data_IF_613496165409
#
_entry.id   IF_613496165409
#
_cell.length_a   1.000
_cell.length_b   1.000
_cell.length_c   1.000
_cell.angle_alpha   90.00
_cell.angle_beta   90.00
_cell.angle_gamma   90.00
#
_symmetry.space_group_name_H-M   'P 1'
#
loop_
_entity.id
_entity.type
_entity.pdbx_description
1 polymer ?
#
# COMPACT_ATOMS: atom_id res chain seq x y z
N UNK A 1 -17.14 11.66 16.75
CA UNK A 1 -16.29 10.80 17.09
C UNK A 1 -16.11 10.29 15.18
N UNK A 2 -14.99 10.07 14.56
CA UNK A 2 -14.83 8.97 13.38
C UNK A 2 -15.05 8.13 13.53
N UNK A 3 -15.03 7.37 12.17
CA UNK A 3 -14.43 5.94 11.98
C UNK A 3 -13.21 5.54 11.25
N UNK A 4 -12.32 4.37 11.55
CA UNK A 4 -11.65 3.91 11.09
C UNK A 4 -12.28 3.38 9.98
N UNK A 5 -11.44 3.33 8.93
CA UNK A 5 -11.96 2.67 7.97
C UNK A 5 -10.55 1.20 7.20
N UNK A 6 -10.70 0.07 7.38
CA UNK A 6 -10.23 -0.83 6.91
C UNK A 6 -10.43 -1.60 5.84
N UNK A 7 -10.09 -1.34 4.67
CA UNK A 7 -10.75 -2.28 3.76
C UNK A 7 -9.51 -4.02 3.16
N UNK A 8 -10.34 -4.52 2.62
CA UNK A 8 -8.94 -5.66 2.39
C UNK A 8 -9.66 -6.62 0.73
N UNK A 9 -8.84 -6.01 -0.13
CA UNK A 9 -9.44 -6.53 -1.33
C UNK A 9 -8.24 -7.86 -1.68
N UNK A 10 -8.23 -8.87 -2.55
CA UNK A 10 -7.78 -9.91 -3.17
C UNK A 10 -7.26 -9.43 -4.33
N UNK A 11 -6.02 -9.40 -4.94
CA UNK A 11 -5.07 -9.33 -6.29
C UNK A 11 -4.80 -10.45 -6.54
N UNK A 12 -5.35 -10.36 -8.06
CA UNK A 12 -5.14 -11.14 -8.93
C UNK A 12 -4.18 -10.88 -10.00
N UNK A 13 -3.40 -12.30 -11.02
CA UNK A 13 -3.01 -11.75 -11.88
C UNK A 13 -1.64 -10.74 -11.94
N UNK A 14 -1.52 -10.03 -12.61
CA UNK A 14 -0.36 -9.37 -12.46
C UNK A 14 -0.87 -8.16 -11.21
N UNK A 15 -1.81 -7.52 -11.16
CA UNK A 15 -2.26 -6.69 -10.42
C UNK A 15 -1.69 -4.83 -11.11
N UNK A 16 -1.83 -5.12 -12.47
CA UNK A 16 -0.61 -3.90 -12.92
C UNK A 16 -1.38 -2.23 -12.69
N UNK A 17 -2.58 -2.65 -13.37
CA UNK A 17 -3.14 -1.45 -13.31
C UNK A 17 -3.43 -0.93 -11.98
N UNK A 18 -3.33 -1.83 -10.46
CA UNK A 18 -3.52 -1.17 -9.04
C UNK A 18 -2.30 -0.84 -8.75
N UNK A 19 -1.20 -1.21 -9.50
CA UNK A 19 0.31 -0.84 -9.14
C UNK A 19 0.47 0.55 -9.56
N UNK A 20 0.09 0.79 -11.53
CA UNK A 20 0.29 2.19 -11.83
C UNK A 20 -0.47 3.19 -10.99
N UNK A 21 -1.70 2.92 -10.65
CA UNK A 21 -2.73 4.05 -9.67
C UNK A 21 -1.84 4.13 -8.27
N UNK A 22 -1.53 3.52 -7.53
CA UNK A 22 -0.74 3.34 -6.30
C UNK A 22 0.51 4.13 -6.21
N UNK A 23 1.52 3.79 -7.63
CA UNK A 23 2.76 4.51 -8.03
C UNK A 23 2.58 5.97 -8.55
N UNK A 24 1.21 5.81 -8.74
CA UNK A 24 1.14 7.55 -9.86
C UNK A 24 1.87 7.33 -11.28
N UNK A 25 1.96 6.32 -11.51
CA UNK A 25 2.17 5.77 -13.50
C UNK A 25 1.13 6.62 -14.43
N UNK A 26 -0.22 6.27 -13.62
CA UNK A 26 -1.18 7.16 -13.86
C UNK A 26 -1.74 7.92 -12.72
N UNK A 27 -2.56 9.05 -12.93
CA UNK A 27 -2.47 10.09 -12.40
C UNK A 27 -4.43 9.72 -12.19
N UNK A 28 -4.67 9.75 -10.67
CA UNK A 28 -5.91 9.46 -10.63
C UNK A 28 -6.82 10.94 -10.49
N UNK A 29 -8.12 10.69 -11.36
CA UNK A 29 -8.73 12.07 -11.65
C UNK A 29 -9.29 12.94 -9.82
N UNK A 30 -9.30 12.38 -9.39
CA UNK A 30 -9.52 12.92 -7.88
C UNK A 30 -8.40 13.59 -7.29
N UNK A 31 -7.27 12.76 -7.76
CA UNK A 31 -5.81 13.46 -6.81
C UNK A 31 -5.38 15.00 -7.07
N UNK A 32 -5.41 15.40 -5.84
CA UNK A 32 -4.86 17.24 -5.98
C UNK A 32 -3.81 16.97 -5.99
N UNK A 33 -3.09 18.04 -7.30
CA UNK A 33 -1.53 18.05 -7.74
C UNK A 33 -1.07 18.88 -6.76
N UNK A 34 -1.65 19.62 -6.20
CA UNK A 34 -0.92 20.86 -5.13
C UNK A 34 -0.41 19.71 -4.05
N UNK A 35 -1.22 18.58 -3.56
CA UNK A 35 -0.67 17.45 -2.30
C UNK A 35 0.00 16.57 -2.67
N UNK A 36 0.39 16.19 -3.90
CA UNK A 36 0.69 15.25 -4.65
C UNK A 36 2.30 14.75 -3.94
N UNK A 37 3.22 16.03 -3.87
CA UNK A 37 4.32 15.78 -3.08
C UNK A 37 4.25 15.42 -1.48
N UNK A 38 3.13 15.23 -0.81
CA UNK A 38 3.47 14.93 0.49
C UNK A 38 2.80 13.27 0.64
N UNK A 39 2.59 12.54 -0.58
CA UNK A 39 2.41 11.26 -0.69
C UNK A 39 3.80 10.52 -0.41
N UNK A 40 3.95 9.38 0.44
CA UNK A 40 5.16 8.70 1.01
C UNK A 40 4.96 7.60 1.14
N UNK A 41 6.12 6.65 0.71
CA UNK A 41 6.36 5.36 0.65
C UNK A 41 7.44 4.78 1.68
N UNK A 42 6.36 3.77 2.33
CA UNK A 42 6.98 3.28 3.45
C UNK A 42 8.03 1.65 3.31
N UNK A 43 7.78 1.46 2.00
CA UNK A 43 8.31 -0.24 2.07
C UNK A 43 9.28 0.63 0.53
N UNK A 44 10.80 0.64 0.87
CA UNK A 44 12.01 0.48 -0.11
C UNK A 44 11.80 -0.65 -0.46
N UNK A 45 11.59 -0.88 -2.54
CA UNK A 45 12.01 -2.32 -3.16
C UNK A 45 13.41 -2.63 -2.83
N UNK A 46 14.05 -4.18 -3.06
CA UNK A 46 15.49 -3.88 -3.34
C UNK A 46 15.98 -3.61 -5.05
N UNK A 47 17.05 -3.62 -4.87
CA UNK A 47 17.92 -3.27 -6.04
C UNK A 47 17.28 -4.27 -7.03
N UNK A 48 16.97 -3.63 -8.26
CA UNK A 48 16.40 -4.34 -9.73
C UNK A 48 14.95 -4.60 -9.66
N UNK A 49 14.19 -4.20 -8.59
CA UNK A 49 12.65 -4.43 -8.61
C UNK A 49 11.89 -2.52 -8.84
N UNK A 50 11.53 -2.58 -9.83
CA UNK A 50 10.93 -1.22 -10.42
C UNK A 50 9.21 -1.16 -9.67
N UNK A 51 8.59 -1.79 -9.45
CA UNK A 51 7.33 -1.55 -8.88
C UNK A 51 6.65 -2.52 -7.78
N UNK A 52 5.59 -1.84 -7.05
CA UNK A 52 4.93 -3.00 -6.52
C UNK A 52 4.79 -4.51 -6.98
N UNK A 53 4.19 -4.69 -8.63
CA UNK A 53 3.98 -5.74 -8.86
C UNK A 53 4.97 -6.56 -8.98
N UNK A 54 6.19 -6.04 -9.42
CA UNK A 54 7.17 -7.00 -9.05
C UNK A 54 7.51 -7.44 -8.15
N UNK A 55 7.59 -6.68 -7.04
CA UNK A 55 7.75 -7.07 -5.47
C UNK A 55 7.21 -7.90 -4.99
N UNK A 56 5.59 -8.13 -5.71
CA UNK A 56 5.03 -9.17 -5.14
C UNK A 56 5.38 -10.45 -6.05
N UNK A 57 5.89 -10.40 -7.15
CA UNK A 57 6.49 -11.36 -7.73
C UNK A 57 7.79 -12.08 -6.92
N UNK A 58 8.62 -10.93 -6.82
CA UNK A 58 9.55 -11.59 -6.15
C UNK A 58 9.53 -12.47 -4.64
N UNK A 59 8.80 -11.75 -4.18
CA UNK A 59 8.40 -12.78 -2.53
C UNK A 59 7.19 -13.94 -2.65
N UNK A 60 6.72 -13.82 -4.06
CA UNK A 60 6.27 -15.38 -4.07
C UNK A 60 7.15 -16.23 -4.87
N UNK A 61 8.19 -15.62 -5.58
CA UNK A 61 9.38 -16.62 -5.70
C UNK A 61 10.47 -16.65 -4.65
N UNK A 62 10.29 -16.05 -3.79
CA UNK A 62 11.27 -16.35 -2.16
C UNK A 62 10.67 -17.53 -1.47
N UNK A 63 9.30 -17.29 -1.69
CA UNK A 63 8.15 -19.01 -0.72
C UNK A 63 8.94 -20.08 -1.47
N UNK A 64 9.71 -20.21 -2.48
CA UNK A 64 9.81 -21.81 -2.89
C UNK A 64 8.96 -22.11 -4.02
N UNK A 65 7.95 -21.35 -4.01
CA UNK A 65 6.80 -21.47 -5.36
C UNK A 65 7.31 -21.77 -6.20
N UNK A 66 7.12 -22.97 -6.89
CA UNK A 66 7.67 -24.03 -8.02
C UNK A 66 6.46 -23.64 -9.40
N UNK A 67 5.39 -23.76 -9.07
CA UNK A 67 4.08 -24.24 -9.43
C UNK A 67 3.51 -22.43 -10.48
N UNK A 68 3.30 -22.19 -11.46
CA UNK A 68 2.70 -21.22 -12.09
C UNK A 68 1.50 -20.82 -11.69
N UNK A 69 1.30 -19.51 -11.02
CA UNK A 69 0.35 -18.92 -10.52
C UNK A 69 -1.19 -18.80 -11.94
N UNK A 70 -1.71 -19.29 -11.66
CA UNK A 70 -2.73 -18.83 -12.75
C UNK A 70 -3.58 -17.22 -12.67
N UNK A 71 -4.36 -16.76 -13.26
CA UNK A 71 -4.87 -15.05 -13.44
C UNK A 71 -5.62 -14.93 -12.59
N UNK A 72 -6.51 -16.52 -12.51
CA UNK A 72 -7.79 -16.39 -11.00
C UNK A 72 -7.25 -16.34 -9.74
N UNK A 73 -6.07 -16.54 -9.36
CA UNK A 73 -5.27 -17.49 -8.30
C UNK A 73 -5.36 -15.87 -7.65
N UNK A 74 -4.97 -15.92 -6.08
CA UNK A 74 -4.81 -14.53 -5.21
C UNK A 74 -3.49 -14.47 -4.86
N UNK A 75 -2.59 -13.38 -5.82
CA UNK A 75 -1.39 -13.57 -5.58
C UNK A 75 -1.07 -12.80 -4.29
N UNK A 76 -1.55 -11.48 -3.64
CA UNK A 76 -1.53 -10.40 -2.40
C UNK A 76 -2.73 -10.29 -2.18
N UNK A 77 -2.81 -9.85 -0.98
CA UNK A 77 -3.94 -9.06 -0.43
C UNK A 77 -3.29 -7.54 -0.03
N UNK A 78 -4.02 -6.67 -0.70
CA UNK A 78 -4.16 -5.03 -0.55
C UNK A 78 -5.11 -4.56 0.71
N UNK A 79 -4.54 -3.87 1.32
CA UNK A 79 -5.16 -3.60 2.51
C UNK A 79 -5.42 -1.32 2.64
N UNK A 80 -6.39 -1.50 2.60
CA UNK A 80 -6.44 0.24 2.73
C UNK A 80 -7.18 0.66 4.12
N UNK A 81 -5.97 1.66 4.82
CA UNK A 81 -6.37 2.03 5.71
C UNK A 81 -6.94 3.19 5.83
N UNK A 82 -7.75 3.88 6.29
CA UNK A 82 -8.23 5.50 6.03
C UNK A 82 -8.97 5.67 7.70
N UNK A 83 -9.35 6.83 7.81
CA UNK A 83 -10.33 7.62 8.73
C UNK A 83 -10.97 8.47 8.26
N UNK A 84 -12.28 9.27 8.53
CA UNK A 84 -12.79 9.91 8.43
C UNK A 84 -12.27 11.43 8.00
N UNK A 85 -12.58 12.14 7.01
CA UNK A 85 -11.95 12.84 6.41
C UNK A 85 -11.68 14.12 7.49
N UNK A 86 -12.57 14.60 8.64
CA UNK A 86 -12.11 15.14 9.92
C UNK A 86 -11.12 14.81 10.63
N UNK A 87 -11.18 13.27 10.96
CA UNK A 87 -10.06 13.13 12.29
C UNK A 87 -8.79 12.81 11.28
N UNK A 88 -8.15 12.54 9.78
CA UNK A 88 -7.18 13.11 9.31
C UNK A 88 -6.73 13.72 9.57
N UNK A 89 -7.49 15.20 8.96
CA UNK A 89 -7.82 16.38 9.02
C UNK A 89 -6.71 17.11 10.66
N UNK A 90 -7.85 16.34 11.36
CA UNK A 90 -7.25 16.16 13.18
C UNK A 90 -5.30 15.92 13.37
N UNK A 91 -5.32 14.60 13.12
CA UNK A 91 -4.25 13.84 13.15
C UNK A 91 -2.97 14.82 12.57
N UNK A 92 -2.85 15.24 11.00
CA UNK A 92 -2.94 15.80 10.49
C UNK A 92 -1.70 17.38 11.35
N UNK A 93 -2.95 17.77 11.80
CA UNK A 93 -2.94 19.66 12.29
C UNK A 93 -2.62 19.25 13.52
N UNK A 94 -2.45 17.84 14.28
CA UNK A 94 -1.68 18.06 15.65
C UNK A 94 0.12 17.17 15.46
N UNK A 95 0.61 16.91 14.69
CA UNK A 95 1.47 16.57 13.92
C UNK A 95 1.50 14.77 14.13
N UNK A 96 0.80 14.40 13.99
CA UNK A 96 0.27 12.84 14.82
C UNK A 96 0.82 12.17 13.38
N UNK A 97 0.73 12.33 12.03
CA UNK A 97 0.35 11.42 11.10
C UNK A 97 1.45 11.07 11.09
N UNK A 98 2.41 11.13 11.27
CA UNK A 98 3.85 10.12 10.86
C UNK A 98 3.91 8.70 12.64
N UNK A 99 3.34 9.19 13.59
CA UNK A 99 2.94 8.25 14.26
C UNK A 99 1.56 7.41 13.96
N UNK A 100 0.80 7.77 13.72
CA UNK A 100 -0.53 6.98 12.94
C UNK A 100 0.04 6.00 12.11
N UNK A 101 1.23 6.37 10.76
CA UNK A 101 1.61 5.84 9.88
C UNK A 101 1.99 4.58 9.95
N UNK A 102 2.98 5.27 11.42
CA UNK A 102 4.12 3.88 12.34
C UNK A 102 3.07 3.07 13.07
N UNK A 103 2.61 3.13 13.61
CA UNK A 103 1.53 2.23 14.74
C UNK A 103 0.65 1.39 13.23
N UNK A 104 0.04 1.62 11.90
CA UNK A 104 0.03 0.86 11.17
C UNK A 104 1.08 -0.02 10.78
N UNK A 105 2.18 0.42 10.46
CA UNK A 105 2.89 -0.43 9.80
C UNK A 105 3.76 -1.36 10.79
N UNK A 106 3.52 -1.23 12.25
CA UNK A 106 3.84 -1.99 13.35
C UNK A 106 2.76 -2.83 13.23
N UNK A 107 1.94 -2.66 13.50
CA UNK A 107 0.70 -3.27 13.60
C UNK A 107 0.50 -4.47 12.64
N UNK A 108 0.35 -4.28 11.13
CA UNK A 108 0.47 -4.99 9.76
C UNK A 108 2.42 -6.00 9.87
N UNK A 109 3.24 -5.50 10.59
CA UNK A 109 4.51 -6.23 10.50
C UNK A 109 4.59 -6.95 11.11
N UNK A 110 3.46 -7.07 12.57
CA UNK A 110 3.65 -7.81 13.56
C UNK A 110 2.97 -8.64 13.11
N UNK A 111 1.65 -8.54 12.58
CA UNK A 111 0.98 -9.71 12.52
C UNK A 111 1.31 -10.70 11.28
N UNK A 112 1.79 -9.99 10.15
CA UNK A 112 2.26 -10.66 8.89
C UNK A 112 3.05 -11.36 8.67
N UNK A 113 4.38 -10.39 9.25
CA UNK A 113 5.95 -10.46 8.99
C UNK A 113 6.62 -9.69 8.36
N UNK A 114 7.00 -8.88 8.29
CA UNK A 114 7.90 -7.94 7.68
C UNK A 114 8.68 -7.97 6.20
N UNK A 115 8.73 -9.60 6.04
CA UNK A 115 8.69 -9.99 5.01
C UNK A 115 8.05 -9.69 3.72
N UNK A 116 6.60 -10.48 4.65
CA UNK A 116 5.56 -10.34 3.74
C UNK A 116 4.32 -8.80 3.46
N UNK A 117 5.15 -7.70 3.97
CA UNK A 117 4.90 -6.54 3.47
C UNK A 117 5.39 -6.23 2.27
N UNK A 118 5.09 -5.98 1.65
CA UNK A 118 5.96 -5.81 0.07
C UNK A 118 5.77 -4.59 -0.46
N UNK A 119 5.16 -3.83 0.04
CA UNK A 119 4.18 -2.54 -0.38
C UNK A 119 3.75 -1.34 0.25
N UNK A 120 4.19 -0.44 0.86
CA UNK A 120 3.13 0.62 1.54
C UNK A 120 3.21 1.67 0.96
N UNK A 121 1.79 2.89 0.85
CA UNK A 121 2.06 4.01 0.27
C UNK A 121 0.96 4.95 1.26
N UNK A 122 1.20 6.04 1.32
CA UNK A 122 0.48 7.55 2.13
C UNK A 122 0.27 8.19 0.77
N UNK A 123 -1.30 8.17 0.73
CA UNK A 123 -1.60 9.36 -0.30
C UNK A 123 -2.31 10.59 0.43
N UNK A 124 -2.07 11.24 0.00
CA UNK A 124 -2.36 12.64 0.79
C UNK A 124 -3.12 13.50 0.10
N UNK A 125 -3.32 13.04 -1.27
CA UNK A 125 -3.57 13.98 -2.59
C UNK A 125 -5.20 13.11 -3.00
N UNK A 126 -5.85 12.31 -2.37
CA UNK A 126 -7.21 11.87 -2.52
C UNK A 126 -8.44 12.12 -1.78
#
# INVERSE_FOLDING_TARGET
MGFVVLHMEKAHGSDSGTTAHIEYFIIPKNADPTRTHLNRKFVAYPDGIKDRSAAIQRRLEETGLTRKIGNNQVRAIRITVSGTHEDMERIEREGRLDEWCADNMKYFTDTFGKENIVAAHLHRDE
#
